data_IF_827771664310
#
_entry.id   IF_827771664310
#
_cell.length_a   1.000
_cell.length_b   1.000
_cell.length_c   1.000
_cell.angle_alpha   90.00
_cell.angle_beta   90.00
_cell.angle_gamma   90.00
#
_symmetry.space_group_name_H-M   'P 1'
#
loop_
_entity.id
_entity.type
_entity.pdbx_description
1 polymer ?
#
# COMPACT_ATOMS: atom_id res chain seq x y z
N UNK A 1 -3.86 4.39 -11.50
CA UNK A 1 -2.31 3.94 -11.18
C UNK A 1 -2.59 3.69 -10.00
N UNK A 2 -2.25 2.29 -9.94
CA UNK A 2 -1.82 1.44 -8.90
C UNK A 2 -0.32 1.30 -7.89
N UNK A 3 -0.46 2.08 -6.39
CA UNK A 3 1.06 1.62 -5.75
C UNK A 3 0.38 0.42 -4.57
N UNK A 4 1.31 -0.46 -4.38
CA UNK A 4 1.41 -1.68 -3.24
C UNK A 4 1.81 -0.93 -2.14
N UNK A 5 1.36 -2.07 -1.32
CA UNK A 5 1.97 -1.34 0.39
C UNK A 5 3.39 -2.53 0.59
N UNK A 6 3.80 -2.19 1.78
CA UNK A 6 4.84 -2.43 2.38
C UNK A 6 5.32 -4.24 2.23
N UNK A 7 6.27 -5.11 1.70
CA UNK A 7 6.39 -6.25 1.29
C UNK A 7 5.45 -7.10 -0.13
N UNK A 8 5.39 -6.26 -0.77
CA UNK A 8 4.56 -6.86 -1.71
C UNK A 8 4.73 -6.03 -3.21
N UNK A 9 4.47 -5.80 -4.22
CA UNK A 9 4.97 -5.92 -5.68
C UNK A 9 3.34 -5.43 -6.49
N UNK A 10 3.21 -4.38 -7.53
CA UNK A 10 2.52 -4.21 -8.36
C UNK A 10 1.66 -5.79 -8.97
N UNK A 11 2.35 -6.76 -8.72
CA UNK A 11 1.54 -8.13 -8.95
C UNK A 11 0.32 -8.67 -8.17
N UNK A 12 0.18 -8.04 -7.28
CA UNK A 12 -0.71 -7.99 -6.14
C UNK A 12 -2.02 -7.68 -6.25
N UNK A 13 -2.19 -6.38 -7.24
CA UNK A 13 -3.09 -5.84 -8.22
C UNK A 13 -3.40 -6.75 -9.04
N UNK A 14 -3.06 -7.42 -9.84
CA UNK A 14 -3.49 -8.32 -11.16
C UNK A 14 -4.21 -9.91 -10.87
N UNK A 15 -3.50 -10.50 -9.54
CA UNK A 15 -4.21 -11.74 -8.92
C UNK A 15 -4.15 -11.27 -7.24
N UNK A 16 -4.97 -12.45 -7.10
CA UNK A 16 -5.37 -12.93 -5.54
C UNK A 16 -4.41 -14.34 -5.23
N UNK A 17 -4.22 -14.26 -4.26
CA UNK A 17 -3.61 -15.54 -3.59
C UNK A 17 -4.34 -17.07 -3.98
N UNK A 18 -5.43 -17.16 -4.13
CA UNK A 18 -6.58 -18.32 -4.75
C UNK A 18 -6.58 -18.12 -6.30
N UNK A 19 -5.60 -17.34 -6.81
CA UNK A 19 -5.65 -17.43 -8.39
C UNK A 19 -7.20 -16.62 -8.87
N UNK A 20 -8.02 -16.03 -8.11
CA UNK A 20 -8.79 -14.76 -8.70
C UNK A 20 -8.17 -13.56 -9.02
N UNK A 21 -9.11 -12.93 -10.47
CA UNK A 21 -8.77 -11.62 -11.05
C UNK A 21 -8.31 -10.64 -9.97
N UNK A 22 -7.75 -10.12 -10.00
CA UNK A 22 -7.42 -8.39 -9.38
C UNK A 22 -8.00 -7.45 -9.91
N UNK A 23 -7.72 -6.65 -8.44
CA UNK A 23 -8.49 -5.58 -8.82
C UNK A 23 -8.39 -4.25 -10.50
N UNK A 24 -7.08 -4.70 -10.79
CA UNK A 24 -6.85 -3.95 -12.34
C UNK A 24 -7.48 -5.00 -13.11
N UNK A 25 -7.92 -5.92 -13.24
CA UNK A 25 -9.19 -6.53 -13.93
C UNK A 25 -10.24 -5.97 -13.84
N UNK A 26 -10.40 -5.92 -12.70
CA UNK A 26 -12.34 -5.41 -12.72
C UNK A 26 -12.06 -3.59 -13.05
N UNK A 27 -11.46 -2.93 -13.17
CA UNK A 27 -11.23 -1.45 -13.68
C UNK A 27 -10.92 -1.59 -14.84
N UNK A 28 -9.92 -2.08 -15.90
CA UNK A 28 -10.34 -2.30 -17.23
C UNK A 28 -10.89 -3.04 -17.78
N UNK A 29 -11.55 -4.13 -17.34
CA UNK A 29 -13.51 -4.59 -17.28
C UNK A 29 -14.43 -2.64 -17.75
N UNK A 30 -14.21 -2.14 -16.52
CA UNK A 30 -14.60 -0.19 -16.51
C UNK A 30 -14.26 0.44 -17.51
N UNK A 31 -13.27 0.03 -18.47
CA UNK A 31 -13.19 1.10 -19.44
C UNK A 31 -11.90 2.00 -18.74
N UNK A 32 -11.73 1.77 -17.56
CA UNK A 32 -10.52 2.34 -17.30
C UNK A 32 -9.12 2.03 -17.78
N UNK A 33 -7.68 3.17 -18.39
CA UNK A 33 -6.35 2.37 -18.26
C UNK A 33 -6.03 2.13 -17.05
N UNK A 34 -5.30 1.06 -16.96
CA UNK A 34 -4.53 0.77 -15.66
C UNK A 34 -2.66 0.89 -15.59
N UNK A 35 -2.02 1.21 -14.97
CA UNK A 35 -0.75 1.30 -14.84
C UNK A 35 -0.41 1.48 -13.28
N UNK A 36 0.62 0.04 -13.40
CA UNK A 36 0.68 -0.80 -12.40
C UNK A 36 1.92 -0.54 -11.95
N UNK A 37 2.39 -0.23 -10.81
CA UNK A 37 3.72 0.47 -10.19
C UNK A 37 4.54 -0.16 -8.90
N UNK A 38 5.67 -0.66 -9.31
CA UNK A 38 6.37 -1.23 -7.98
C UNK A 38 7.54 0.49 -7.28
N UNK A 39 7.40 0.49 -6.16
CA UNK A 39 7.84 1.59 -5.74
C UNK A 39 9.21 1.25 -5.39
N UNK A 40 10.08 2.65 -5.56
CA UNK A 40 11.49 2.33 -5.66
C UNK A 40 12.32 1.44 -4.77
N UNK A 41 13.17 0.52 -5.32
CA UNK A 41 13.48 -0.44 -4.09
C UNK A 41 12.69 -1.40 -4.08
N UNK A 42 11.47 -1.88 -4.50
CA UNK A 42 10.25 -2.99 -3.95
C UNK A 42 10.05 -3.06 -5.93
N UNK A 43 9.90 -4.74 -5.49
CA UNK A 43 9.04 -5.39 -6.68
C UNK A 43 10.84 -5.53 -8.27
N UNK A 44 9.96 -5.13 -9.10
CA UNK A 44 11.08 -5.18 -10.23
C UNK A 44 11.84 -4.03 -10.34
N UNK A 45 11.20 -2.90 -9.44
CA UNK A 45 12.19 -1.96 -9.62
C UNK A 45 13.12 -1.88 -8.45
N UNK A 46 13.42 -2.88 -7.39
CA UNK A 46 13.99 -3.09 -6.63
C UNK A 46 15.39 -4.03 -7.30
N UNK A 47 15.31 -4.07 -8.37
CA UNK A 47 16.47 -4.73 -8.93
C UNK A 47 16.98 -4.51 -9.68
N UNK A 48 17.86 -4.15 -9.26
CA UNK A 48 19.58 -3.18 -10.11
C UNK A 48 20.88 -4.14 -9.99
N UNK A 49 21.89 -3.34 -10.91
CA UNK A 49 23.51 -4.36 -11.11
C UNK A 49 24.05 -4.02 -10.20
N UNK A 50 23.71 -2.53 -8.67
CA UNK A 50 24.45 -2.24 -7.63
C UNK A 50 24.27 -3.77 -6.64
N UNK A 51 23.17 -4.53 -6.83
CA UNK A 51 22.87 -5.38 -5.99
C UNK A 51 23.91 -6.34 -6.19
N UNK A 52 24.79 -6.69 -7.18
CA UNK A 52 25.26 -7.68 -7.11
C UNK A 52 26.64 -8.12 -7.07
N UNK A 53 26.92 -6.93 -6.37
CA UNK A 53 28.74 -6.07 -5.99
C UNK A 53 28.67 -5.50 -4.53
N UNK A 54 27.90 -4.24 -4.49
CA UNK A 54 27.77 -3.84 -3.27
C UNK A 54 26.98 -3.18 -2.31
N UNK A 55 25.37 -4.14 -2.37
CA UNK A 55 24.24 -4.33 -1.63
C UNK A 55 24.59 -5.14 -0.49
N UNK A 56 25.21 -6.55 -1.10
CA UNK A 56 25.56 -7.69 -0.01
C UNK A 56 26.63 -7.44 1.07
N UNK A 57 27.33 -6.46 1.01
CA UNK A 57 27.85 -5.93 1.96
C UNK A 57 27.17 -4.68 3.08
N UNK A 58 26.04 -4.18 2.33
CA UNK A 58 24.45 -3.33 2.83
C UNK A 58 23.40 -3.97 4.13
N UNK A 59 23.88 -5.35 3.08
CA UNK A 59 22.45 -5.90 3.53
C UNK A 59 22.73 -6.23 5.45
N UNK A 60 23.44 -5.09 6.20
CA UNK A 60 23.00 -5.19 7.41
C UNK A 60 22.11 -6.06 8.22
N UNK A 61 22.32 -6.09 9.18
CA UNK A 61 21.56 -6.89 9.96
C UNK A 61 19.83 -6.22 10.55
N UNK A 62 20.01 -4.46 10.03
CA UNK A 62 18.92 -4.14 10.08
C UNK A 62 18.13 -4.23 8.45
N UNK A 63 18.48 -4.67 7.66
CA UNK A 63 17.79 -4.74 6.61
C UNK A 63 16.88 -6.27 6.31
N UNK A 64 17.58 -7.08 7.23
CA UNK A 64 16.66 -8.27 7.97
C UNK A 64 15.64 -7.76 8.88
N UNK A 65 15.07 -6.51 8.92
CA UNK A 65 14.29 -6.39 9.70
C UNK A 65 13.23 -5.77 8.78
N UNK A 66 13.55 -5.76 7.83
CA UNK A 66 12.37 -5.13 6.32
C UNK A 66 11.79 -6.11 5.92
N UNK A 67 12.00 -7.38 6.77
CA UNK A 67 10.75 -8.60 6.03
C UNK A 67 10.45 -9.79 7.15
N UNK A 68 9.42 -8.93 7.70
CA UNK A 68 8.57 -9.97 9.03
C UNK A 68 8.25 -11.62 8.50
N UNK A 69 8.63 -11.89 9.14
CA UNK A 69 8.05 -13.70 9.22
C UNK A 69 7.01 -13.78 8.72
N UNK A 70 6.82 -14.90 8.21
CA UNK A 70 4.92 -15.24 7.71
C UNK A 70 3.87 -15.28 8.77
N UNK A 71 4.02 -15.72 10.21
CA UNK A 71 3.48 -15.34 11.36
C UNK A 71 3.21 -13.71 11.52
N UNK A 72 4.25 -12.98 11.47
CA UNK A 72 3.76 -11.20 11.56
C UNK A 72 2.63 -10.80 10.11
N UNK A 73 3.21 -11.44 9.23
CA UNK A 73 1.95 -11.41 8.26
C UNK A 73 0.96 -11.54 8.61
N UNK A 74 0.48 -12.85 8.75
CA UNK A 74 -0.81 -12.94 8.65
C UNK A 74 -1.03 -12.46 10.06
N UNK A 75 -0.87 -12.06 10.90
CA UNK A 75 -1.43 -11.06 12.20
C UNK A 75 -1.64 -9.70 11.58
N UNK A 76 -0.72 -8.91 10.69
CA UNK A 76 -0.73 -8.07 10.05
C UNK A 76 -1.79 -7.58 8.73
N UNK A 77 -2.49 -8.52 7.96
CA UNK A 77 -3.53 -8.58 7.75
C UNK A 77 -4.76 -9.39 7.92
N UNK A 78 -4.80 -9.70 9.38
CA UNK A 78 -5.70 -9.61 9.74
C UNK A 78 -6.33 -11.21 9.31
N UNK A 79 -5.46 -12.05 9.34
CA UNK A 79 -6.54 -13.27 9.04
C UNK A 79 -6.65 -14.02 10.10
N UNK A 80 -5.88 -13.85 11.72
CA UNK A 80 -6.02 -14.64 12.54
C UNK A 80 -5.53 -14.19 13.78
N UNK A 81 -5.09 -14.49 14.63
CA UNK A 81 -3.82 -13.91 15.93
C UNK A 81 -2.73 -15.22 15.66
N UNK A 82 -3.18 -16.25 15.55
CA UNK A 82 -1.70 -17.55 15.07
C UNK A 82 -2.14 -18.60 14.21
N UNK A 83 -1.55 -18.18 13.08
CA UNK A 83 -1.85 -19.37 12.07
C UNK A 83 -1.41 -20.66 12.78
N UNK A 84 -2.61 -21.61 11.86
CA UNK A 84 -3.69 -21.58 10.86
C UNK A 84 -4.97 -20.84 11.25
N UNK A 85 -4.35 -20.48 12.90
CA UNK A 85 -6.29 -20.19 13.43
C UNK A 85 -6.91 -19.00 12.82
N UNK A 86 -7.91 -18.86 12.22
CA UNK A 86 -8.43 -17.48 11.60
C UNK A 86 -9.74 -16.45 12.45
N UNK A 87 -9.63 -15.75 12.07
CA UNK A 87 -11.11 -15.08 12.69
C UNK A 87 -11.76 -15.52 12.12
N UNK A 88 -13.25 -15.52 12.62
CA UNK A 88 -14.57 -15.97 12.64
C UNK A 88 -15.54 -15.10 10.96
N UNK A 89 -15.22 -15.62 10.46
CA UNK A 89 -15.92 -14.84 9.44
C UNK A 89 -14.74 -14.31 8.52
N UNK A 90 -13.74 -14.62 8.65
CA UNK A 90 -12.53 -14.30 8.12
C UNK A 90 -12.84 -14.11 6.18
N UNK A 91 -12.10 -13.52 5.76
CA UNK A 91 -13.12 -13.45 4.21
C UNK A 91 -11.82 -13.93 3.23
N UNK A 92 -10.40 -13.88 3.89
CA UNK A 92 -9.25 -14.64 3.05
C UNK A 92 -9.40 -16.00 2.92
N UNK A 93 -9.51 -16.37 1.42
CA UNK A 93 -9.52 -17.81 0.75
C UNK A 93 -8.77 -18.78 2.36
N UNK A 94 -9.89 -20.00 2.42
CA UNK A 94 -9.50 -20.69 3.02
C UNK A 94 -8.51 -21.93 2.74
N UNK A 95 -7.95 -22.70 3.14
CA UNK A 95 -7.17 -23.47 2.57
C UNK A 95 -5.59 -22.67 2.71
N UNK A 96 -4.34 -24.13 2.56
CA UNK A 96 -3.21 -23.81 3.16
C UNK A 96 -2.50 -23.45 1.71
N UNK A 97 -3.08 -23.49 0.71
CA UNK A 97 -2.67 -23.52 -0.69
C UNK A 97 -2.36 -21.91 -0.71
N UNK A 98 -3.76 -21.32 -0.33
CA UNK A 98 -3.87 -19.38 -0.97
C UNK A 98 -3.14 -18.77 0.33
N UNK A 99 -3.10 -19.50 1.24
CA UNK A 99 -2.05 -18.85 2.45
C UNK A 99 -0.64 -19.24 2.07
N UNK A 100 0.17 -20.20 1.49
CA UNK A 100 1.17 -20.46 0.83
C UNK A 100 1.30 -19.12 0.19
N UNK A 101 0.58 -19.36 -0.76
CA UNK A 101 0.87 -18.32 -1.91
C UNK A 101 0.60 -17.01 -2.09
N UNK A 102 -0.37 -16.53 -0.36
CA UNK A 102 -0.27 -15.55 0.15
C UNK A 102 1.70 -15.40 0.63
N UNK A 103 1.75 -15.72 1.26
CA UNK A 103 3.52 -15.75 1.72
C UNK A 103 4.18 -15.93 0.86
N UNK A 104 3.84 -16.38 -0.36
CA UNK A 104 5.26 -16.80 -1.07
C UNK A 104 5.08 -14.93 -2.54
N UNK A 105 4.35 -14.71 -1.82
CA UNK A 105 3.79 -13.35 -2.92
C UNK A 105 4.82 -12.26 -2.44
N UNK A 106 5.02 -12.65 -0.93
CA UNK A 106 5.38 -11.39 -0.11
C UNK A 106 7.26 -10.72 -1.07
N UNK A 107 7.42 -9.49 -0.54
CA UNK A 107 8.59 -9.42 -1.82
C UNK A 107 9.38 -8.49 -0.82
N UNK A 108 10.71 -9.13 -0.77
CA UNK A 108 11.82 -8.42 -0.31
C UNK A 108 11.91 -6.99 -0.71
N UNK A 109 12.57 -5.82 0.38
CA UNK A 109 12.88 -4.98 -0.36
C UNK A 109 14.19 -5.11 -0.34
N UNK A 110 14.80 -4.24 -1.33
CA UNK A 110 16.32 -3.95 -1.39
C UNK A 110 16.76 -2.83 -1.34
N UNK A 111 16.23 -2.32 -0.26
CA UNK A 111 16.90 -0.94 0.53
C UNK A 111 15.69 -0.32 1.56
N UNK A 112 16.63 0.55 1.82
CA UNK A 112 15.69 1.34 3.13
C UNK A 112 14.17 2.25 2.54
N UNK A 113 13.50 2.20 3.20
CA UNK A 113 11.98 3.49 2.71
C UNK A 113 12.40 4.18 2.48
N UNK A 114 12.42 5.11 1.59
CA UNK A 114 12.86 7.13 1.33
C UNK A 114 11.24 7.34 0.85
N UNK A 115 10.56 7.97 1.77
CA UNK A 115 9.49 8.47 1.19
C UNK A 115 9.46 9.63 -0.09
N UNK A 116 10.37 10.79 0.05
CA UNK A 116 10.65 11.67 -0.50
C UNK A 116 10.94 10.56 -2.18
N UNK A 117 11.88 10.34 -1.82
CA UNK A 117 12.15 9.60 -2.97
C UNK A 117 10.69 8.77 -3.69
N UNK A 118 9.93 8.34 -3.21
CA UNK A 118 8.74 7.51 -3.44
C UNK A 118 7.99 8.43 -4.22
N UNK A 119 7.45 9.45 -3.53
CA UNK A 119 6.79 10.66 -4.00
C UNK A 119 7.11 10.97 -5.25
N UNK A 120 8.48 11.55 -5.15
CA UNK A 120 8.88 12.16 -6.44
C UNK A 120 8.80 11.03 -7.88
N UNK A 121 8.79 9.95 -7.40
CA UNK A 121 9.09 9.06 -8.35
C UNK A 121 7.42 9.00 -9.12
N UNK A 122 6.78 8.91 -7.97
CA UNK A 122 5.26 9.05 -8.69
C UNK A 122 4.76 10.01 -9.09
N UNK A 123 5.15 11.36 -8.73
CA UNK A 123 4.82 12.33 -9.32
C UNK A 123 5.45 12.03 -10.81
N UNK A 124 6.37 11.64 -11.33
CA UNK A 124 6.92 11.64 -12.61
C UNK A 124 5.83 10.47 -13.34
N UNK A 125 5.50 9.45 -12.21
CA UNK A 125 4.28 8.51 -13.25
C UNK A 125 3.25 9.18 -13.42
N UNK A 126 2.60 9.73 -12.67
CA UNK A 126 1.39 10.60 -12.68
C UNK A 126 1.67 11.76 -14.23
N UNK A 127 2.60 12.73 -14.08
CA UNK A 127 2.80 13.41 -15.05
C UNK A 127 2.73 12.58 -16.53
N UNK A 128 4.03 11.32 -16.89
CA UNK A 128 3.87 10.64 -17.51
C UNK A 128 2.64 9.97 -18.40
N UNK A 129 1.72 9.55 -17.47
CA UNK A 129 0.57 9.48 -17.25
C UNK A 129 -0.56 10.32 -18.15
N UNK A 130 -0.60 11.91 -17.37
CA UNK A 130 -0.93 12.57 -18.38
C UNK A 130 -0.62 13.29 -19.60
N UNK A 131 0.77 13.39 -19.80
CA UNK A 131 1.00 13.29 -20.91
C UNK A 131 0.59 12.20 -22.22
N UNK A 132 0.91 11.06 -21.11
CA UNK A 132 0.55 9.89 -22.68
C UNK A 132 -1.39 10.06 -22.85
N UNK A 133 -1.96 10.20 -21.84
CA UNK A 133 -3.51 10.31 -22.12
C UNK A 133 -4.12 11.30 -21.97
N UNK A 134 -3.69 12.61 -21.77
CA UNK A 134 -4.54 14.20 -21.25
C UNK A 134 -5.23 13.77 -20.31
N UNK A 135 -5.39 12.74 -19.73
CA UNK A 135 -6.50 12.69 -18.36
C UNK A 135 -5.57 12.30 -16.73
N UNK A 136 -6.20 13.30 -15.91
CA UNK A 136 -5.74 12.92 -14.50
C UNK A 136 -5.81 11.74 -13.96
N UNK A 137 -4.93 11.37 -13.37
CA UNK A 137 -5.26 9.59 -12.70
C UNK A 137 -6.12 9.45 -11.00
N UNK A 138 -6.99 8.90 -11.51
CA UNK A 138 -6.79 8.37 -10.05
C UNK A 138 -5.90 7.73 -9.28
N UNK A 139 -5.35 7.69 -8.20
CA UNK A 139 -4.47 7.36 -7.47
C UNK A 139 -5.01 6.11 -6.95
N UNK A 140 -4.59 4.76 -6.65
CA UNK A 140 -5.36 3.96 -6.08
C UNK A 140 -4.22 3.30 -4.89
N UNK A 141 -3.90 3.44 -4.10
CA UNK A 141 -3.11 2.94 -2.87
C UNK A 141 -3.42 2.32 -1.71
N UNK A 142 -2.11 1.21 -1.06
CA UNK A 142 -2.95 0.34 -0.01
C UNK A 142 -1.32 1.05 0.87
N UNK A 143 -1.79 0.56 1.78
CA UNK A 143 -0.71 0.69 3.30
C UNK A 143 0.37 2.09 3.07
N UNK A 144 1.40 1.18 2.75
CA UNK A 144 2.61 2.04 3.15
C UNK A 144 2.78 2.98 2.02
N UNK A 145 2.30 2.00 0.18
CA UNK A 145 2.05 2.62 -1.09
C UNK A 145 1.19 4.22 -0.23
N UNK A 146 0.03 3.94 0.04
CA UNK A 146 -1.12 5.32 0.76
C UNK A 146 -0.01 6.56 1.64
N UNK A 147 0.90 6.02 2.08
CA UNK A 147 1.64 7.12 3.04
C UNK A 147 2.51 7.79 2.00
N UNK A 148 3.18 7.19 0.91
CA UNK A 148 3.72 7.87 -0.52
C UNK A 148 2.30 8.83 -1.05
N UNK A 149 1.08 8.03 -1.18
CA UNK A 149 -0.07 8.95 -1.61
C UNK A 149 -0.81 10.13 -1.66
N UNK A 150 0.07 10.44 0.26
CA UNK A 150 -0.46 11.57 0.46
C UNK A 150 0.97 12.53 0.28
N UNK A 151 1.98 12.19 -0.12
CA UNK A 151 2.86 13.60 -0.29
C UNK A 151 2.88 13.66 -1.82
N UNK A 152 2.38 13.11 -2.70
CA UNK A 152 2.64 13.68 -4.31
C UNK A 152 1.80 14.72 -4.74
N UNK A 153 2.34 15.13 -5.70
CA UNK A 153 1.93 16.88 -5.87
C UNK A 153 0.60 16.69 -6.56
N UNK A 154 -0.73 17.26 -6.75
CA UNK A 154 -2.04 16.86 -6.51
C UNK A 154 -2.30 17.37 -8.10
N UNK A 155 -1.09 18.15 -8.91
CA UNK A 155 -2.14 18.74 -10.14
C UNK A 155 -2.37 17.44 -11.26
N UNK A 156 -1.92 16.53 -11.15
CA UNK A 156 -2.17 15.48 -12.31
C UNK A 156 -3.28 14.21 -11.05
N UNK A 157 -3.74 14.32 -10.27
CA UNK A 157 -4.58 13.45 -9.64
C UNK A 157 -5.57 14.07 -9.93
N UNK A 158 -6.94 12.93 -9.91
CA UNK A 158 -8.40 13.37 -10.27
C UNK A 158 -8.94 13.08 -8.80
N UNK A 159 -8.27 11.81 -8.01
CA UNK A 159 -8.92 11.16 -6.83
C UNK A 159 -8.05 10.37 -6.36
N UNK A 160 -7.80 10.37 -4.94
CA UNK A 160 -7.33 9.48 -4.11
C UNK A 160 -8.34 8.12 -3.56
N UNK A 161 -7.97 6.66 -3.76
CA UNK A 161 -8.58 6.15 -3.05
C UNK A 161 -7.40 5.29 -2.64
N UNK A 162 -7.53 5.44 -1.25
CA UNK A 162 -7.11 4.87 0.11
C UNK A 162 -7.33 3.46 0.63
N UNK A 163 -6.10 2.52 0.52
CA UNK A 163 -7.25 1.06 1.11
C UNK A 163 -5.71 1.03 2.26
N UNK A 164 -6.39 1.07 3.26
CA UNK A 164 -5.78 1.24 4.92
C UNK A 164 -4.58 1.11 4.63
N UNK A 165 -4.55 2.71 4.36
CA UNK A 165 -3.04 3.72 4.65
C UNK A 165 -2.42 3.67 5.81
N UNK A 166 -0.66 3.86 5.52
CA UNK A 166 -0.07 3.70 6.80
C UNK A 166 -0.32 4.77 7.74
N UNK A 167 -1.06 5.43 7.51
CA UNK A 167 -1.32 6.84 7.97
C UNK A 167 -2.05 8.11 7.10
N UNK A 168 -2.03 9.27 7.50
CA UNK A 168 -2.73 10.72 6.64
C UNK A 168 -2.30 11.72 7.20
N UNK A 169 -2.16 12.72 6.05
CA UNK A 169 -1.50 13.51 6.55
C UNK A 169 -1.77 14.69 8.12
N UNK A 170 -1.07 15.36 8.87
CA UNK A 170 -1.49 15.63 10.28
C UNK A 170 -2.45 17.41 9.47
N UNK A 171 -3.56 17.17 10.30
CA UNK A 171 -4.53 18.43 9.57
C UNK A 171 -3.69 19.90 9.51
N UNK A 172 -3.83 20.76 8.93
CA UNK A 172 -3.17 21.58 8.42
C UNK A 172 -1.90 21.59 7.82
N UNK A 173 -1.20 20.72 7.46
CA UNK A 173 0.34 20.27 7.16
C UNK A 173 0.05 20.87 5.87
N UNK A 174 1.21 20.77 5.17
CA UNK A 174 1.89 21.47 3.61
C UNK A 174 0.42 20.41 3.01
N UNK A 175 0.73 19.26 2.94
CA UNK A 175 0.26 18.38 2.25
C UNK A 175 -1.31 18.38 2.29
N UNK A 176 -1.71 18.22 3.37
CA UNK A 176 -3.08 18.47 4.12
C UNK A 176 -4.20 19.59 3.18
N UNK A 177 -2.89 20.54 3.04
CA UNK A 177 -3.49 22.29 2.88
C UNK A 177 -3.35 21.71 0.87
N UNK A 178 -1.92 21.28 0.37
CA UNK A 178 -2.32 21.09 -1.04
C UNK A 178 -3.57 20.40 -1.23
N UNK A 179 -4.19 19.25 -0.72
CA UNK A 179 -4.99 18.31 -1.15
C UNK A 179 -6.36 18.99 -1.02
N UNK A 180 -6.65 19.81 -0.29
CA UNK A 180 -7.38 20.73 -0.14
C UNK A 180 -8.05 21.36 -0.43
N UNK A 181 -6.35 22.14 -0.98
CA UNK A 181 -6.81 23.84 -2.22
C UNK A 181 -7.13 23.25 -3.69
N UNK A 182 -6.56 21.83 -4.31
CA UNK A 182 -7.07 21.73 -4.98
C UNK A 182 -8.07 20.33 -5.20
N UNK A 183 -8.84 20.38 -3.81
CA UNK A 183 -10.36 19.76 -4.34
C UNK A 183 -10.14 18.49 -4.17
N UNK A 184 -9.24 17.56 -4.10
CA UNK A 184 -8.99 16.51 -4.53
C UNK A 184 -10.28 15.47 -3.77
N UNK A 185 -11.19 15.18 -5.02
CA UNK A 185 -11.98 13.95 -3.62
C UNK A 185 -11.07 12.52 -3.50
N UNK A 186 -11.55 12.32 -1.98
CA UNK A 186 -10.50 11.46 -1.50
C UNK A 186 -11.35 10.47 -0.63
N UNK A 187 -11.30 8.91 -0.80
CA UNK A 187 -11.85 8.03 0.14
C UNK A 187 -11.09 6.94 0.59
N UNK A 188 -11.08 6.44 1.53
CA UNK A 188 -10.18 5.91 2.55
C UNK A 188 -11.36 4.81 2.89
N UNK A 189 -10.82 3.45 2.68
CA UNK A 189 -11.42 1.99 3.11
C UNK A 189 -10.60 1.53 4.24
N UNK A 190 -11.19 0.82 5.21
CA UNK A 190 -10.48 -0.12 5.96
C UNK A 190 -10.93 -1.48 5.95
N UNK A 191 -10.42 -2.61 6.19
CA UNK A 191 -10.60 -3.44 6.36
C UNK A 191 -11.25 -4.79 7.53
N UNK A 192 -11.67 -5.46 8.04
CA UNK A 192 -12.76 -6.12 9.04
C UNK A 192 -11.40 -6.23 9.89
N UNK A 193 -11.83 -6.90 11.52
CA UNK A 193 -11.03 -6.85 12.40
C UNK A 193 -9.93 -6.69 13.47
N UNK A 194 -10.37 -5.41 12.82
CA UNK A 194 -9.22 -3.63 13.16
C UNK A 194 -9.33 -3.82 14.69
N UNK A 195 -10.54 -3.91 15.83
CA UNK A 195 -11.00 -3.96 16.96
C UNK A 195 -10.50 -5.54 17.49
N UNK A 196 -10.20 -6.55 16.70
CA UNK A 196 -10.91 -8.09 17.32
C UNK A 196 -9.07 -8.40 17.44
N UNK A 197 -8.12 -7.77 17.64
CA UNK A 197 -7.19 -8.45 17.94
C UNK A 197 -6.73 -7.78 19.35
N UNK A 198 -6.21 -8.48 20.22
CA UNK A 198 -5.65 -8.10 21.96
C UNK A 198 -4.58 -7.02 21.90
N UNK A 199 -4.56 -6.01 22.75
CA UNK A 199 -3.49 -5.44 23.02
C UNK A 199 -2.21 -5.58 23.04
N UNK A 200 -1.91 -6.92 23.19
CA UNK A 200 -0.41 -7.31 23.10
C UNK A 200 -0.26 -7.83 21.84
N UNK A 201 -0.90 -7.69 20.14
CA UNK A 201 -1.04 -7.35 19.30
C UNK A 201 -0.76 -6.09 18.76
N UNK A 202 0.84 -5.87 18.91
CA UNK A 202 1.25 -4.62 18.13
C UNK A 202 0.80 -3.76 17.25
N UNK A 203 0.69 -4.53 15.86
CA UNK A 203 -0.11 -4.25 14.81
C UNK A 203 -1.81 -3.78 15.03
N UNK A 204 -2.26 -4.38 15.67
CA UNK A 204 -3.70 -4.31 16.68
C UNK A 204 -4.05 -2.54 16.72
N UNK A 205 -3.23 -2.13 17.74
CA UNK A 205 -3.03 -1.15 18.21
C UNK A 205 -2.69 0.13 16.98
N UNK A 206 -1.46 -0.09 16.74
CA UNK A 206 -1.32 0.73 15.16
C UNK A 206 -2.46 0.73 14.48
N UNK A 207 -3.08 -0.19 13.82
CA UNK A 207 -4.15 0.20 12.69
C UNK A 207 -5.30 0.93 13.62
N UNK A 208 -5.82 0.60 14.76
CA UNK A 208 -6.59 1.43 15.51
C UNK A 208 -6.22 2.94 15.44
N UNK A 209 -4.98 3.12 15.84
CA UNK A 209 -4.59 4.52 15.60
C UNK A 209 -4.65 5.01 14.51
N UNK A 210 -4.19 4.45 13.07
CA UNK A 210 -4.32 5.18 12.06
C UNK A 210 -5.85 5.26 11.70
N UNK A 211 -6.61 4.30 11.58
CA UNK A 211 -8.06 4.09 11.46
C UNK A 211 -8.66 5.66 12.20
N UNK A 212 -8.19 5.71 13.85
CA UNK A 212 -9.08 6.66 13.88
C UNK A 212 -8.25 8.14 13.47
N UNK A 213 -7.31 7.96 13.50
CA UNK A 213 -6.47 9.86 12.56
C UNK A 213 -7.44 9.80 10.98
N UNK A 214 -7.66 8.88 10.72
CA UNK A 214 -8.15 9.09 9.12
C UNK A 214 -9.88 9.24 9.43
N UNK A 215 -10.52 8.97 10.31
CA UNK A 215 -11.71 9.56 10.73
C UNK A 215 -11.73 10.81 10.61
N UNK A 216 -10.55 11.51 11.68
CA UNK A 216 -10.81 13.22 12.08
C UNK A 216 -10.11 13.20 10.95
N UNK A 217 -9.20 13.05 9.96
CA UNK A 217 -8.97 13.79 8.81
C UNK A 217 -9.98 14.08 7.98
N UNK A 218 -10.87 12.91 7.78
CA UNK A 218 -11.94 13.11 6.31
C UNK A 218 -12.90 14.09 7.37
N UNK A 219 -13.10 14.29 8.52
CA UNK A 219 -14.23 15.07 8.86
C UNK A 219 -13.40 16.28 8.86
N UNK A 220 -12.31 16.69 8.93
CA UNK A 220 -11.49 17.68 9.08
C UNK A 220 -11.73 18.39 7.19
N UNK A 221 -11.64 17.45 6.79
CA UNK A 221 -11.17 17.79 5.26
C UNK A 221 -12.61 18.06 4.50
N UNK A 222 -13.70 17.33 5.11
CA UNK A 222 -15.41 17.80 4.64
C UNK A 222 -16.03 18.96 5.26
N UNK A 223 -15.13 19.30 6.35
CA UNK A 223 -16.10 20.55 7.41
C UNK A 223 -15.74 22.07 5.97
#
# INVERSE_FOLDING_TARGET
>A
VFLHGYGQSRMGWMTTPDGREGWSTSFLRKGHGVFLVDQPRRGEAGSTAAMTTDSIDTWSEDSKEYMPGDQAWYTHFRIGRVAPERYEGSQFPAGEEAQDQFFRQMTPNTGSFDITVAAAAMDEVMNDVYEMTGQKSIYVTHSQGGAVGWEVDPENVAAIVAIEPGGTPEIGSEQYNALLGANIPIVIYFGDYIDNGSEDIQSTSFWRTVRDTAVQFAESYNA
#
